data_IF_097084342484
#
_entry.id   IF_097084342484
#
_cell.length_a   1.000
_cell.length_b   1.000
_cell.length_c   1.000
_cell.angle_alpha   90.00
_cell.angle_beta   90.00
_cell.angle_gamma   90.00
#
_symmetry.space_group_name_H-M   'P 1'
#
loop_
_entity.id
_entity.type
_entity.pdbx_description
1 polymer ?
#
# COMPACT_ATOMS: atom_id res chain seq x y z
N UNK A 1 17.34 16.87 19.04
CA UNK A 1 16.14 16.17 19.21
C UNK A 1 16.50 14.80 18.59
N UNK A 2 16.22 13.58 19.21
CA UNK A 2 16.24 12.36 19.27
C UNK A 2 15.76 12.50 17.58
N UNK A 3 15.43 11.94 16.57
CA UNK A 3 14.38 11.32 15.73
C UNK A 3 13.44 10.58 16.00
N UNK A 4 12.26 10.31 15.78
CA UNK A 4 11.26 9.35 16.16
C UNK A 4 11.75 7.72 15.69
N UNK A 5 11.31 6.72 16.47
CA UNK A 5 11.60 5.33 16.16
C UNK A 5 10.92 4.91 14.87
N UNK A 6 11.32 3.72 14.33
CA UNK A 6 11.03 3.52 13.23
C UNK A 6 9.93 2.01 13.26
N UNK A 7 8.45 2.82 12.62
CA UNK A 7 7.83 1.09 12.46
C UNK A 7 8.32 0.98 11.02
N UNK A 8 9.01 -0.49 10.95
CA UNK A 8 9.49 -1.21 9.74
C UNK A 8 8.30 -1.30 9.18
N UNK A 9 7.32 -1.99 9.75
CA UNK A 9 6.03 -2.85 8.98
C UNK A 9 4.67 -1.17 8.24
N UNK A 10 5.17 -0.77 8.91
CA UNK A 10 4.61 0.56 8.49
C UNK A 10 4.86 0.70 6.51
N UNK A 11 6.07 0.31 5.68
CA UNK A 11 5.91 0.03 4.27
C UNK A 11 5.01 -0.24 4.11
N UNK A 12 4.28 -1.62 4.45
CA UNK A 12 3.33 -1.95 4.02
C UNK A 12 1.72 -1.96 4.63
N UNK A 13 1.68 -1.68 5.87
CA UNK A 13 0.65 -1.63 6.78
C UNK A 13 0.25 0.40 6.76
N UNK A 14 0.90 1.05 6.82
CA UNK A 14 0.63 2.28 5.87
C UNK A 14 -0.33 2.56 4.42
N UNK A 15 0.22 1.40 3.89
CA UNK A 15 -0.46 1.29 2.18
C UNK A 15 -1.79 0.27 2.51
N UNK A 16 -1.96 -0.19 3.22
CA UNK A 16 -3.87 -0.10 3.98
C UNK A 16 -4.34 0.78 3.93
N UNK A 17 -4.26 1.81 4.62
CA UNK A 17 -4.43 3.29 4.86
C UNK A 17 -4.75 3.56 3.64
N UNK A 18 -3.30 3.74 2.69
CA UNK A 18 -3.89 4.46 1.33
C UNK A 18 -5.33 3.76 0.46
N UNK A 19 -5.04 2.24 0.73
CA UNK A 19 -6.28 1.61 0.15
C UNK A 19 -7.79 2.31 0.30
N UNK A 20 -7.68 1.90 1.79
CA UNK A 20 -8.98 2.71 2.45
C UNK A 20 -9.37 4.29 2.04
N UNK A 21 -8.29 5.22 1.55
CA UNK A 21 -8.74 6.35 1.43
C UNK A 21 -8.93 6.07 -0.09
N UNK A 22 -8.57 5.46 -0.63
CA UNK A 22 -9.09 5.89 -2.10
C UNK A 22 -10.60 4.94 -2.19
N UNK A 23 -10.56 4.00 -1.89
CA UNK A 23 -12.12 3.14 -1.70
C UNK A 23 -12.96 3.88 -1.02
N UNK A 24 -12.93 5.12 0.48
CA UNK A 24 -13.72 5.59 1.14
C UNK A 24 -14.09 7.47 0.72
N UNK A 25 -12.52 7.74 0.03
CA UNK A 25 -12.90 8.71 0.01
C UNK A 25 -12.44 9.12 -1.79
N UNK A 26 -11.99 8.93 -1.72
CA UNK A 26 -11.72 9.05 -3.96
C UNK A 26 -12.96 8.43 -4.55
N UNK A 27 -12.81 6.88 -4.47
CA UNK A 27 -13.02 5.91 -5.83
C UNK A 27 -14.79 6.07 -5.50
N UNK A 28 -15.71 6.17 -4.17
CA UNK A 28 -16.52 5.78 -3.78
C UNK A 28 -17.52 7.71 -3.90
N UNK A 29 -17.04 8.91 -3.43
CA UNK A 29 -17.68 9.73 -4.23
C UNK A 29 -17.83 9.63 -5.61
N UNK A 30 -17.17 9.34 -6.11
CA UNK A 30 -17.41 9.80 -7.52
C UNK A 30 -18.25 8.10 -7.91
N UNK A 31 -18.44 7.05 -7.70
CA UNK A 31 -19.69 6.51 -8.35
C UNK A 31 -20.37 6.93 -7.77
N UNK A 32 -20.89 7.68 -6.44
CA UNK A 32 -22.42 8.25 -5.93
C UNK A 32 -22.44 9.65 -6.42
N UNK A 33 -21.77 10.24 -7.17
CA UNK A 33 -21.66 11.26 -7.99
C UNK A 33 -22.05 10.99 -9.49
N UNK A 34 -22.29 9.67 -9.83
CA UNK A 34 -21.98 9.08 -10.91
C UNK A 34 -20.96 9.74 -12.34
N UNK A 35 -19.66 10.12 -11.58
CA UNK A 35 -18.87 10.64 -12.21
C UNK A 35 -17.65 9.65 -12.80
N UNK A 36 -18.34 9.11 -13.71
CA UNK A 36 -17.68 7.65 -14.56
C UNK A 36 -16.24 8.23 -15.12
N UNK A 37 -15.82 8.94 -15.59
CA UNK A 37 -14.59 9.77 -15.91
C UNK A 37 -13.46 9.89 -15.05
N UNK A 38 -13.67 10.60 -13.85
CA UNK A 38 -13.21 11.10 -12.87
C UNK A 38 -12.71 9.28 -12.11
N UNK A 39 -13.80 8.70 -12.07
CA UNK A 39 -13.32 6.82 -11.49
C UNK A 39 -12.70 6.32 -12.35
N UNK A 40 -12.69 6.63 -13.55
CA UNK A 40 -11.93 5.59 -14.14
C UNK A 40 -10.40 5.99 -14.54
N UNK A 41 -10.23 7.21 -14.37
CA UNK A 41 -8.57 7.92 -14.01
C UNK A 41 -8.22 7.94 -12.49
N UNK A 42 -8.98 7.33 -11.79
CA UNK A 42 -8.86 7.44 -10.34
C UNK A 42 -8.70 6.06 -10.23
N UNK A 43 -9.16 4.82 -10.56
CA UNK A 43 -9.60 3.16 -10.95
C UNK A 43 -8.08 2.77 -11.55
N UNK A 44 -7.68 3.10 -12.58
CA UNK A 44 -6.29 3.06 -13.05
C UNK A 44 -5.10 3.50 -12.27
N UNK A 45 -5.04 3.93 -11.58
CA UNK A 45 -3.65 4.31 -10.37
C UNK A 45 -4.12 3.28 -9.05
N UNK A 46 -5.19 3.37 -8.52
CA UNK A 46 -5.98 2.24 -7.67
C UNK A 46 -5.59 1.28 -8.17
N UNK A 47 -5.89 0.67 -8.77
CA UNK A 47 -5.78 -0.80 -9.58
C UNK A 47 -3.72 -1.30 -9.99
N UNK A 48 -3.20 0.09 -10.22
CA UNK A 48 -2.13 -0.28 -10.67
C UNK A 48 -0.88 -0.48 -9.10
N UNK A 49 -1.71 -0.14 -8.07
CA UNK A 49 -1.14 0.28 -6.78
C UNK A 49 -1.06 -0.84 -6.31
N UNK A 50 -2.38 -1.41 -6.23
CA UNK A 50 -2.85 -2.94 -5.91
C UNK A 50 -1.88 -4.36 -6.25
N UNK A 51 -1.54 -4.01 -7.62
CA UNK A 51 -0.84 -5.39 -8.31
C UNK A 51 0.30 -4.91 -7.95
N UNK A 52 1.02 -3.44 -6.93
CA UNK A 52 2.32 -3.95 -6.68
C UNK A 52 1.86 -4.21 -5.04
N UNK A 53 1.04 -3.72 -4.91
CA UNK A 53 1.12 -4.44 -2.62
C UNK A 53 0.62 -5.80 -3.01
N UNK A 54 -0.02 -6.22 -4.07
CA UNK A 54 -0.09 -7.65 -3.88
C UNK A 54 1.16 -8.28 -4.40
N UNK A 55 1.89 -8.25 -4.97
CA UNK A 55 2.97 -8.25 -5.20
C UNK A 55 4.48 -8.44 -4.54
N UNK A 56 3.94 -7.23 -3.53
CA UNK A 56 5.03 -7.63 -2.03
C UNK A 56 4.28 -8.30 -1.17
N UNK A 57 3.41 -8.84 -1.49
CA UNK A 57 2.44 -10.10 -0.29
C UNK A 57 2.87 -11.28 -0.65
N UNK A 58 2.86 -11.62 -1.99
CA UNK A 58 3.08 -12.65 -2.82
C UNK A 58 3.94 -13.26 -2.77
N UNK A 59 4.81 -12.04 -3.26
CA UNK A 59 6.13 -12.71 -4.27
C UNK A 59 6.04 -12.22 -5.40
N UNK A 60 7.57 -12.13 -6.31
CA UNK A 60 7.88 -12.51 -7.52
C UNK A 60 8.87 -13.21 -7.39
N UNK A 61 8.40 -14.62 -8.29
CA UNK A 61 10.17 -15.19 -8.76
C UNK A 61 11.39 -14.72 -9.28
N UNK A 62 12.00 -14.95 -8.67
CA UNK A 62 13.88 -14.39 -8.30
C UNK A 62 13.70 -12.93 -7.81
N UNK A 63 13.12 -12.23 -7.19
CA UNK A 63 13.45 -11.00 -6.68
C UNK A 63 13.07 -11.07 -5.21
N UNK A 64 11.58 -11.59 -5.14
CA UNK A 64 11.16 -11.62 -3.31
C UNK A 64 9.92 -12.59 -3.16
N UNK A 65 10.17 -13.11 -2.19
CA UNK A 65 9.20 -14.22 -1.28
C UNK A 65 8.04 -13.97 -1.09
N UNK A 66 7.82 -12.44 -0.80
CA UNK A 66 6.78 -11.80 -0.18
C UNK A 66 6.27 -11.95 1.11
N UNK A 67 5.74 -10.99 1.40
CA UNK A 67 5.33 -10.97 3.01
C UNK A 67 4.28 -11.97 3.74
N UNK A 68 3.88 -12.86 2.90
CA UNK A 68 2.95 -13.88 3.62
C UNK A 68 3.81 -15.21 3.32
N UNK A 69 4.50 -15.39 2.13
CA UNK A 69 5.54 -16.43 2.67
C UNK A 69 6.72 -16.27 3.52
N UNK A 70 6.72 -15.24 3.92
CA UNK A 70 7.77 -15.07 4.82
C UNK A 70 7.02 -15.24 5.73
N UNK A 71 6.23 -14.84 6.40
CA UNK A 71 5.34 -15.07 7.63
C UNK A 71 5.43 -16.41 8.20
N UNK A 72 4.87 -17.31 6.79
CA UNK A 72 4.42 -18.66 6.59
C UNK A 72 6.31 -19.43 6.92
N UNK A 73 6.96 -18.95 6.73
CA UNK A 73 7.89 -19.68 7.06
C UNK A 73 8.96 -19.17 8.58
N UNK A 74 8.20 -18.71 9.04
CA UNK A 74 8.77 -17.83 10.27
C UNK A 74 7.83 -18.45 11.63
N UNK A 75 6.59 -18.78 10.93
CA UNK A 75 5.74 -19.08 11.64
C UNK A 75 4.75 -20.41 11.43
N UNK A 76 5.44 -21.00 10.92
CA UNK A 76 5.01 -22.86 11.03
C UNK A 76 3.61 -22.89 9.84
N UNK A 77 3.79 -22.13 8.99
CA UNK A 77 2.14 -21.47 8.13
C UNK A 77 1.17 -21.04 8.63
N UNK A 78 1.42 -20.25 9.56
CA UNK A 78 0.27 -19.62 10.51
C UNK A 78 -0.64 -18.82 9.80
N UNK A 79 0.13 -18.15 8.24
CA UNK A 79 -1.00 -16.99 7.42
C UNK A 79 -1.21 -17.93 6.77
N UNK A 80 -1.08 -19.10 5.81
CA UNK A 80 -1.42 -19.70 5.01
C UNK A 80 -1.10 -18.62 3.67
N UNK A 81 -0.01 -18.25 3.22
CA UNK A 81 -0.04 -18.22 2.02
C UNK A 81 -0.87 -17.94 0.17
N UNK A 82 -0.90 -19.62 0.74
CA UNK A 82 -2.29 -19.96 -0.57
C UNK A 82 -3.96 -19.62 -0.38
N UNK A 83 -4.31 -19.00 0.47
CA UNK A 83 -5.22 -18.38 0.66
C UNK A 83 -5.58 -17.10 0.29
N UNK A 84 -4.42 -16.38 0.89
CA UNK A 84 -4.03 -14.79 0.54
C UNK A 84 -3.97 -14.74 -1.16
N UNK A 85 -3.46 -15.94 -1.93
CA UNK A 85 -3.08 -15.69 -3.23
C UNK A 85 -4.60 -16.04 -3.87
N UNK A 86 -5.16 -17.02 -3.05
CA UNK A 86 -6.85 -17.35 -3.46
C UNK A 86 -7.25 -15.84 -3.68
N UNK A 87 -7.70 -15.25 -2.09
CA UNK A 87 -8.22 -14.18 -2.50
C UNK A 87 -7.95 -12.54 -3.25
N UNK A 88 -6.47 -12.57 -3.61
CA UNK A 88 -5.82 -11.99 -4.53
C UNK A 88 -6.84 -12.35 -6.60
N UNK A 89 -7.04 -13.89 -6.20
CA UNK A 89 -7.71 -14.11 -7.57
C UNK A 89 -9.14 -13.75 -7.25
N UNK A 90 -9.82 -13.97 -6.34
CA UNK A 90 -11.27 -13.61 -6.38
C UNK A 90 -11.48 -12.45 -6.84
N UNK A 91 -10.33 -11.17 -5.30
CA UNK A 91 -10.51 -9.82 -6.35
C UNK A 91 -10.35 -9.16 -7.50
N UNK A 92 -9.06 -9.63 -7.96
CA UNK A 92 -8.90 -9.25 -9.37
C UNK A 92 -9.98 -9.82 -10.17
N UNK A 93 -10.82 -10.61 -10.03
CA UNK A 93 -12.13 -11.28 -10.84
C UNK A 93 -13.20 -10.36 -10.47
N UNK A 94 -13.55 -8.95 -9.61
CA UNK A 94 -14.33 -7.95 -9.45
C UNK A 94 -13.79 -6.77 -9.58
N UNK A 95 -11.98 -6.60 -9.82
CA UNK A 95 -11.68 -5.89 -10.10
C UNK A 95 -12.02 -5.44 -12.13
N UNK A 96 -11.88 -6.77 -12.41
CA UNK A 96 -12.36 -6.92 -13.84
C UNK A 96 -14.03 -6.56 -14.39
N UNK A 97 -14.34 -6.92 -12.89
CA UNK A 97 -16.03 -6.44 -13.30
C UNK A 97 -16.08 -5.20 -13.38
N UNK A 98 -15.41 -4.75 -12.39
CA UNK A 98 -15.77 -2.54 -12.33
C UNK A 98 -15.58 -2.17 -13.61
N UNK A 99 -13.71 -2.34 -14.35
CA UNK A 99 -13.53 -2.03 -15.16
C UNK A 99 -14.29 -2.54 -16.60
N UNK A 100 -14.92 -3.54 -16.59
CA UNK A 100 -15.66 -3.94 -17.88
C UNK A 100 -16.97 -2.90 -18.01
N UNK A 101 -17.28 -2.49 -16.28
CA UNK A 101 -18.63 -1.98 -16.38
C UNK A 101 -17.94 -0.45 -16.49
N UNK A 102 -17.17 0.12 -16.77
CA UNK A 102 -16.63 1.55 -16.95
C UNK A 102 -17.35 2.05 -17.82
N UNK A 103 -17.18 1.45 -19.23
CA UNK A 103 -17.84 1.73 -20.71
C UNK A 103 -19.27 1.64 -20.51
N UNK A 104 -20.36 0.93 -19.77
CA UNK A 104 -21.47 0.48 -19.43
C UNK A 104 -22.20 2.03 -18.93
N UNK A 105 -20.97 2.74 -18.17
CA UNK A 105 -22.03 4.01 -17.47
C UNK A 105 -22.20 3.95 -16.04
N UNK A 106 -22.88 4.85 -15.48
CA UNK A 106 -22.44 5.18 -13.87
C UNK A 106 -23.47 4.14 -13.04
N UNK A 107 -24.96 3.29 -13.62
CA UNK A 107 -25.28 2.36 -13.50
C UNK A 107 -24.75 1.10 -13.22
N UNK A 108 -24.11 0.46 -14.45
CA UNK A 108 -23.16 -0.70 -14.51
C UNK A 108 -22.34 -0.54 -13.17
N UNK A 109 -21.60 0.84 -13.53
CA UNK A 109 -20.75 1.06 -12.57
C UNK A 109 -20.65 0.84 -10.96
N UNK A 110 -22.27 1.19 -10.55
CA UNK A 110 -22.60 0.89 -9.47
C UNK A 110 -23.23 0.12 -8.73
N UNK A 111 -22.86 -0.85 -9.90
CA UNK A 111 -23.66 -2.28 -9.61
C UNK A 111 -22.33 -3.25 -9.28
N UNK A 112 -21.51 -2.77 -10.06
CA UNK A 112 -20.21 -3.75 -10.08
C UNK A 112 -19.33 -3.09 -8.32
N UNK A 113 -19.16 -1.72 -8.61
CA UNK A 113 -18.61 -1.05 -7.66
C UNK A 113 -18.76 -1.77 -6.09
N UNK A 114 -19.76 -2.26 -5.58
CA UNK A 114 -20.62 -2.41 -4.70
C UNK A 114 -19.85 -4.11 -3.94
N UNK A 115 -19.76 -4.95 -4.86
CA UNK A 115 -19.75 -5.86 -4.42
C UNK A 115 -17.39 -5.87 -4.56
N UNK A 116 -17.05 -5.54 -5.96
CA UNK A 116 -15.74 -4.99 -5.83
C UNK A 116 -15.38 -4.43 -4.34
N UNK A 117 -15.91 -3.07 -3.74
CA UNK A 117 -15.30 -2.32 -2.25
C UNK A 117 -15.54 -3.15 -0.52
N UNK A 118 -17.28 -4.23 -1.27
CA UNK A 118 -17.09 -5.11 0.02
C UNK A 118 -15.82 -6.28 0.30
N UNK A 119 -15.51 -6.33 -0.79
CA UNK A 119 -14.41 -7.86 -0.87
C UNK A 119 -12.84 -7.13 -0.18
N UNK A 120 -12.63 -6.07 -1.31
CA UNK A 120 -11.72 -5.28 -1.04
C UNK A 120 -11.43 -4.75 0.86
N UNK A 121 -12.62 -3.87 1.55
CA UNK A 121 -12.55 -3.97 2.51
C UNK A 121 -12.12 -4.94 3.70
N UNK A 122 -12.90 -5.91 3.35
CA UNK A 122 -12.87 -7.80 3.66
C UNK A 122 -11.37 -8.25 3.59
N UNK A 123 -11.27 -7.91 2.44
CA UNK A 123 -9.65 -8.54 1.85
C UNK A 123 -8.46 -7.90 3.21
N UNK A 124 -8.62 -6.53 3.32
CA UNK A 124 -7.82 -6.08 4.13
C UNK A 124 -7.68 -6.21 5.79
N UNK A 125 -8.92 -6.19 5.88
CA UNK A 125 -9.19 -6.74 7.37
C UNK A 125 -8.76 -8.16 7.88
N UNK A 126 -8.97 -8.97 6.96
CA UNK A 126 -8.47 -10.18 7.35
C UNK A 126 -6.86 -10.57 7.30
N UNK A 127 -6.25 -9.51 6.42
CA UNK A 127 -5.07 -9.76 6.06
C UNK A 127 -4.23 -8.79 7.74
N UNK A 128 -4.94 -7.64 8.04
CA UNK A 128 -4.35 -7.35 9.51
C UNK A 128 -4.50 -8.37 10.27
N UNK A 129 -5.76 -9.09 10.58
CA UNK A 129 -6.51 -9.81 11.75
C UNK A 129 -5.21 -10.84 12.01
N UNK A 130 -4.83 -11.56 10.20
CA UNK A 130 -3.79 -12.38 11.03
C UNK A 130 -2.37 -12.20 11.14
N UNK A 131 -2.28 -11.35 9.95
CA UNK A 131 -0.61 -10.32 10.00
C UNK A 131 0.25 -10.04 10.74
N UNK A 132 -0.87 -9.16 11.32
CA UNK A 132 -0.21 -7.71 12.14
C UNK A 132 0.05 -8.52 13.75
N UNK A 133 -0.42 -9.27 14.36
CA UNK A 133 -0.01 -10.29 15.23
C UNK A 133 1.08 -10.65 14.99
N UNK A 134 1.53 -11.43 13.91
CA UNK A 134 2.75 -12.54 13.78
C UNK A 134 4.16 -11.30 13.33
N UNK A 135 3.24 -10.04 12.79
CA UNK A 135 4.64 -9.00 12.45
C UNK A 135 5.18 -8.33 13.38
N UNK A 136 4.14 -8.12 14.46
CA UNK A 136 4.55 -7.84 15.89
C UNK A 136 5.90 -8.91 16.78
N UNK A 137 5.39 -9.99 16.10
CA UNK A 137 6.36 -11.19 17.17
C UNK A 137 7.26 -11.59 16.29
N UNK A 138 8.24 -10.87 15.15
CA UNK A 138 8.87 -10.70 14.20
C UNK A 138 10.21 -10.01 15.18
N UNK A 139 11.74 -10.52 15.14
CA UNK A 139 12.60 -9.94 15.61
C UNK A 139 13.01 -8.41 15.23
N UNK A 140 12.96 -7.78 16.48
CA UNK A 140 13.15 -6.50 16.29
C UNK A 140 14.62 -6.12 15.69
N UNK A 141 15.89 -7.49 15.77
CA UNK A 141 16.68 -7.09 15.19
C UNK A 141 16.68 -7.99 13.91
N UNK A 142 17.44 -7.05 12.32
CA UNK A 142 17.16 -7.52 11.06
C UNK A 142 15.82 -7.00 10.67
N UNK A 143 14.62 -7.13 11.60
CA UNK A 143 13.25 -6.87 10.64
C UNK A 143 13.51 -6.17 9.29
N UNK A 144 14.40 -5.02 9.26
CA UNK A 144 14.41 -4.26 7.95
C UNK A 144 14.64 -5.11 6.79
N UNK A 145 15.72 -5.68 7.15
CA UNK A 145 15.86 -6.64 6.07
C UNK A 145 15.21 -7.54 5.77
N UNK A 146 14.48 -8.02 6.31
CA UNK A 146 13.16 -8.99 6.29
C UNK A 146 12.52 -8.32 5.14
N UNK A 147 11.94 -7.13 5.53
CA UNK A 147 11.14 -6.18 4.94
C UNK A 147 11.51 -5.99 3.41
N UNK A 148 13.19 -5.51 3.25
CA UNK A 148 13.64 -5.24 2.35
C UNK A 148 13.74 -6.67 1.37
N UNK A 149 14.17 -7.43 1.31
CA UNK A 149 14.26 -8.62 0.61
C UNK A 149 13.24 -9.05 0.93
N UNK A 150 11.94 -9.25 1.10
CA UNK A 150 11.11 -10.24 0.90
C UNK A 150 9.65 -9.23 0.53
N UNK A 151 9.43 -7.78 0.72
CA UNK A 151 8.71 -6.96 0.26
C UNK A 151 9.06 -5.92 -0.80
N UNK A 152 9.99 -5.13 -0.35
CA UNK A 152 10.56 -3.88 -1.01
C UNK A 152 11.05 -5.17 -2.53
N UNK A 153 11.59 -5.73 -2.94
CA UNK A 153 12.52 -6.49 -3.78
C UNK A 153 11.42 -6.73 -4.33
N UNK A 154 10.45 -7.56 -3.80
CA UNK A 154 9.30 -7.93 -4.96
C UNK A 154 8.63 -6.66 -5.59
N UNK A 155 8.01 -5.84 -4.90
CA UNK A 155 7.28 -4.73 -5.50
C UNK A 155 8.54 -3.57 -6.60
N UNK A 156 9.53 -3.50 -6.25
CA UNK A 156 10.29 -3.18 -7.02
C UNK A 156 10.58 -3.96 -8.37
N UNK A 157 10.24 -5.29 -8.25
CA UNK A 157 10.54 -6.34 -9.28
C UNK A 157 9.14 -6.43 -10.68
N UNK A 158 7.96 -5.71 -9.76
CA UNK A 158 6.56 -5.81 -10.34
C UNK A 158 7.12 -4.67 -11.45
N UNK A 159 7.72 -3.56 -11.49
CA UNK A 159 8.16 -2.72 -12.22
C UNK A 159 7.24 -1.51 -12.20
N UNK A 160 5.98 -1.76 -11.12
CA UNK A 160 5.14 -0.43 -10.89
C UNK A 160 5.31 0.71 -9.70
N UNK A 161 6.58 0.30 -8.37
CA UNK A 161 7.21 0.45 -7.76
C UNK A 161 7.51 2.30 -7.59
N UNK A 162 8.05 2.87 -8.06
CA UNK A 162 7.87 4.35 -8.20
C UNK A 162 6.34 4.86 -8.04
N UNK A 163 5.82 4.23 -9.21
CA UNK A 163 4.01 4.96 -9.05
C UNK A 163 3.06 4.82 -7.75
N UNK A 164 3.57 3.48 -7.28
CA UNK A 164 3.26 3.04 -6.51
C UNK A 164 3.74 3.84 -4.77
N UNK A 165 4.77 4.39 -4.79
CA UNK A 165 4.85 5.13 -3.90
C UNK A 165 4.67 6.50 -3.75
N UNK A 166 4.43 6.90 -5.33
CA UNK A 166 3.81 8.32 -5.32
C UNK A 166 2.70 8.82 -5.29
N UNK A 167 1.66 7.53 -5.47
CA UNK A 167 0.45 7.65 -4.84
C UNK A 167 0.30 7.44 -3.64
N UNK A 168 0.89 6.25 -2.85
CA UNK A 168 0.61 6.29 -1.31
C UNK A 168 1.14 7.12 -0.48
N UNK A 169 2.14 8.49 -0.93
CA UNK A 169 2.92 9.12 -0.44
C UNK A 169 1.44 10.63 -0.31
N UNK A 170 1.34 10.76 -2.14
CA UNK A 170 0.38 11.65 -1.93
C UNK A 170 -1.38 11.35 -1.36
N UNK A 171 -1.90 10.29 -1.21
CA UNK A 171 -2.85 9.78 -0.82
C UNK A 171 -2.39 9.78 1.27
N UNK A 172 -1.70 9.75 1.77
CA UNK A 172 -1.24 10.00 3.01
C UNK A 172 -1.43 11.38 3.09
N UNK A 173 -0.43 12.26 2.36
CA UNK A 173 -0.46 13.00 2.52
C UNK A 173 -1.33 13.93 2.25
N UNK A 174 -2.38 13.77 1.70
CA UNK A 174 -3.89 14.32 1.44
C UNK A 174 -4.57 14.45 3.00
N UNK A 175 -5.07 12.57 3.16
CA UNK A 175 -5.78 12.28 3.75
C UNK A 175 -5.41 11.80 5.22
N UNK A 176 -3.73 11.26 5.31
CA UNK A 176 -3.73 10.77 6.76
C UNK A 176 -3.92 9.40 6.43
N UNK A 177 -4.36 9.16 7.94
CA UNK A 177 -4.89 7.41 8.41
C UNK A 177 -5.78 7.68 9.29
N UNK A 178 -6.39 6.20 9.62
CA UNK A 178 -7.03 6.06 11.29
C UNK A 178 -6.27 6.99 12.49
N UNK A 179 -4.89 6.49 11.95
CA UNK A 179 -4.06 6.75 13.95
C UNK A 179 -3.31 8.13 13.57
N UNK A 180 -3.00 8.82 12.42
CA UNK A 180 -2.27 9.93 11.92
C UNK A 180 -2.90 10.98 11.31
N UNK A 181 -2.30 11.91 11.56
CA UNK A 181 -2.27 13.21 10.65
C UNK A 181 -1.48 13.11 9.49
N UNK A 182 -2.59 13.96 8.08
CA UNK A 182 -1.22 13.52 7.12
C UNK A 182 0.39 13.91 7.15
N UNK A 183 0.69 14.64 7.76
CA UNK A 183 2.04 14.89 7.98
C UNK A 183 2.69 13.28 8.54
N UNK A 184 1.95 13.05 9.74
CA UNK A 184 2.31 11.81 10.55
C UNK A 184 1.97 10.70 10.04
N UNK A 185 0.98 10.53 8.98
CA UNK A 185 1.01 9.24 8.20
C UNK A 185 2.18 9.05 6.66
N UNK A 186 2.20 10.67 5.93
CA UNK A 186 3.20 10.56 4.99
C UNK A 186 4.66 10.23 6.10
N UNK A 187 5.33 10.60 7.13
CA UNK A 187 6.17 10.62 7.88
C UNK A 187 6.90 8.87 8.17
N UNK A 188 5.60 8.36 9.26
CA UNK A 188 6.11 7.28 8.79
C UNK A 188 6.32 6.11 7.89
N UNK A 189 5.48 6.64 6.67
CA UNK A 189 5.79 5.68 5.83
C UNK A 189 6.79 6.34 5.05
N UNK A 190 7.45 7.16 4.63
CA UNK A 190 8.43 7.73 3.98
C UNK A 190 9.82 7.70 5.45
N UNK A 191 9.59 7.54 6.58
CA UNK A 191 10.60 7.12 7.48
C UNK A 191 10.68 5.35 7.65
N UNK A 192 10.03 4.64 7.46
CA UNK A 192 9.85 3.23 6.87
C UNK A 192 10.30 2.97 5.42
N UNK A 193 9.73 3.17 4.62
CA UNK A 193 10.41 2.93 3.53
C UNK A 193 11.91 3.28 3.09
N UNK A 194 12.65 4.76 3.91
CA UNK A 194 14.09 4.80 3.62
C UNK A 194 14.69 3.66 4.59
N UNK A 195 14.18 3.43 5.69
CA UNK A 195 14.85 2.68 6.96
C UNK A 195 15.06 0.74 6.12
N UNK A 196 14.21 0.30 4.42
CA UNK A 196 14.15 -0.97 4.10
C UNK A 196 15.01 -0.35 2.75
N UNK A 197 15.24 0.84 2.34
CA UNK A 197 16.08 0.77 1.56
C UNK A 197 17.72 0.93 1.67
N UNK A 198 18.21 0.71 -0.01
CA UNK A 198 19.53 0.76 0.47
C UNK A 198 19.84 1.83 -0.48
N UNK A 199 21.03 2.84 0.34
CA UNK A 199 20.97 4.15 0.18
C UNK A 199 21.03 4.86 -1.82
N UNK A 200 21.08 3.57 -2.64
CA UNK A 200 21.06 4.03 -4.07
C UNK A 200 19.27 3.73 -4.39
N UNK A 201 18.43 3.04 -3.60
CA UNK A 201 17.09 2.77 -3.89
C UNK A 201 16.30 4.44 -3.59
N UNK A 202 17.05 4.65 -1.87
CA UNK A 202 16.50 5.24 -1.67
C UNK A 202 17.03 7.26 -2.07
N UNK A 203 18.03 7.26 -2.80
CA UNK A 203 18.44 8.48 -3.66
C UNK A 203 17.44 8.37 -4.61
N UNK A 204 16.66 7.14 -5.44
CA UNK A 204 15.89 7.29 -6.38
C UNK A 204 14.04 7.82 -5.87
N UNK A 205 14.03 7.38 -4.58
CA UNK A 205 12.71 7.05 -4.28
C UNK A 205 12.31 8.59 -3.56
N UNK A 206 13.33 9.18 -3.25
CA UNK A 206 13.24 10.42 -2.17
C UNK A 206 12.71 11.76 -2.70
N UNK A 207 12.97 11.77 -4.07
CA UNK A 207 12.75 12.76 -5.16
C UNK A 207 11.24 12.52 -5.47
N UNK A 208 10.46 11.63 -5.51
CA UNK A 208 9.27 10.98 -5.95
C UNK A 208 8.59 11.21 -4.30
N UNK A 209 8.86 10.65 -3.59
CA UNK A 209 8.24 11.19 -2.16
C UNK A 209 7.91 12.36 -1.58
N UNK A 210 9.03 13.12 -2.15
CA UNK A 210 8.98 14.30 -1.86
C UNK A 210 7.87 15.54 -2.64
N UNK A 211 8.32 14.91 -3.99
CA UNK A 211 7.04 15.95 -4.90
C UNK A 211 5.69 14.92 -4.47
N UNK A 212 5.47 13.85 -4.50
CA UNK A 212 3.98 13.72 -3.55
C UNK A 212 3.72 14.08 -2.40
N UNK A 213 4.53 14.48 -1.87
CA UNK A 213 3.77 14.70 -0.42
C UNK A 213 3.48 16.27 -0.70
N UNK A 214 3.59 17.13 -1.06
CA UNK A 214 3.95 18.85 -1.65
C UNK A 214 4.76 19.29 -0.65
N UNK A 215 5.10 20.57 -0.14
CA UNK A 215 6.03 21.29 0.09
C UNK A 215 5.51 21.46 1.33
N UNK A 216 4.34 22.23 1.74
CA UNK A 216 3.95 21.84 3.28
C UNK A 216 4.21 20.75 4.09
N UNK A 217 3.39 19.87 3.65
CA UNK A 217 3.68 18.18 4.16
C UNK A 217 5.34 17.86 4.58
N UNK A 218 5.54 17.86 2.79
CA UNK A 218 7.25 17.50 3.27
C UNK A 218 8.22 18.53 4.32
N UNK A 219 7.56 19.61 4.14
CA UNK A 219 8.85 20.63 6.01
C UNK A 219 8.31 20.27 6.93
N UNK A 220 6.55 19.98 7.31
CA UNK A 220 6.22 19.46 8.48
C UNK A 220 7.31 17.77 8.93
N UNK A 221 7.31 16.77 7.92
CA UNK A 221 7.84 16.25 7.98
C UNK A 221 9.46 15.94 8.35
N UNK A 222 9.86 16.28 7.56
CA UNK A 222 11.60 17.05 7.72
C UNK A 222 12.24 17.60 9.06
N UNK A 223 10.92 18.41 9.27
CA UNK A 223 10.80 18.78 10.86
C UNK A 223 11.10 18.10 11.87
N UNK A 224 10.34 16.84 12.00
CA UNK A 224 10.81 15.45 12.77
C UNK A 224 11.24 14.62 12.53
N UNK A 225 11.89 14.40 10.86
CA UNK A 225 12.80 13.52 11.11
C UNK A 225 13.85 14.32 9.57
N UNK A 226 14.97 14.83 10.47
CA UNK A 226 15.96 15.77 9.56
C UNK A 226 16.44 14.68 8.92
N UNK A 227 16.93 13.78 9.11
CA UNK A 227 17.37 12.31 8.05
C UNK A 227 16.85 12.55 6.99
N UNK A 228 15.80 12.71 6.91
CA UNK A 228 14.72 12.70 5.47
C UNK A 228 15.25 13.83 4.24
N UNK A 229 15.78 14.94 5.06
CA UNK A 229 16.22 16.42 4.27
C UNK A 229 16.55 15.89 2.47
#
# INVERSE_FOLDING_TARGET
MTEPEVSVPAVMRNYHEVLRNDLAKVLAPLVEAGDVAGFASAWQGYVGAIAVHAAMEDGVDGAGGGITNMLDLYFDGAVNAALFRAEHVDEHQLQDAVTRALPQGAAALRAAWGPYRACAEAHLLHEEDVMMPLVARLPQEGKAGLFAEWCVSAGMAHGGFDAFIAHGVASLAAFGSTKNSPAGATRVFVHSLKTVCTPAQWGRLLPIARSAAGPQIWAAVVAEVPSLA
#
